data_IF_056655683213
#
_entry.id   IF_056655683213
#
_cell.length_a   1.000
_cell.length_b   1.000
_cell.length_c   1.000
_cell.angle_alpha   90.00
_cell.angle_beta   90.00
_cell.angle_gamma   90.00
#
_symmetry.space_group_name_H-M   'P 1'
#
loop_
_entity.id
_entity.type
_entity.pdbx_description
1 polymer ?
#
# COMPACT_ATOMS: atom_id res chain seq x y z
N UNK A 1 33.47 -14.56 13.64
CA UNK A 1 32.96 -13.54 14.63
C UNK A 1 31.82 -12.88 13.41
N UNK A 2 30.72 -13.87 13.25
CA UNK A 2 29.98 -13.51 12.29
C UNK A 2 28.73 -12.62 12.66
N UNK A 3 28.78 -10.96 12.59
CA UNK A 3 28.01 -9.55 12.54
C UNK A 3 26.96 -9.97 11.19
N UNK A 4 26.35 -11.00 11.61
CA UNK A 4 24.96 -11.06 11.20
C UNK A 4 23.92 -9.76 11.93
N UNK A 5 24.51 -8.61 11.67
CA UNK A 5 23.59 -7.32 11.96
C UNK A 5 22.01 -7.91 11.01
N UNK A 6 20.85 -8.50 12.54
CA UNK A 6 19.78 -8.43 11.80
C UNK A 6 19.60 -6.50 11.20
N UNK A 7 19.73 -6.86 9.81
CA UNK A 7 19.00 -5.63 9.00
C UNK A 7 17.64 -5.97 9.00
N UNK A 8 16.86 -5.60 9.96
CA UNK A 8 15.21 -5.62 10.31
C UNK A 8 14.77 -4.52 9.61
N UNK A 9 15.01 -4.39 8.34
CA UNK A 9 14.96 -2.99 7.69
C UNK A 9 13.18 -2.80 8.00
N UNK A 10 13.08 -1.65 8.56
CA UNK A 10 12.04 -1.33 8.72
C UNK A 10 11.71 -1.05 7.76
N UNK A 11 9.91 -2.06 7.72
CA UNK A 11 9.35 -1.99 6.61
C UNK A 11 8.18 -0.72 6.61
N UNK A 12 7.72 -0.34 6.10
CA UNK A 12 6.94 0.33 6.13
C UNK A 12 5.62 -0.08 6.21
N UNK A 13 5.29 -1.23 5.98
CA UNK A 13 4.13 -1.97 6.68
C UNK A 13 4.08 -2.57 8.12
N UNK A 14 5.21 -2.68 8.75
CA UNK A 14 5.24 -3.14 9.99
C UNK A 14 4.37 -2.27 11.26
N UNK A 15 4.70 -0.53 10.29
CA UNK A 15 3.40 0.53 10.97
C UNK A 15 2.16 0.71 11.06
N UNK A 16 1.89 -0.12 9.56
CA UNK A 16 0.28 -0.37 9.18
C UNK A 16 0.25 -1.85 10.56
N UNK A 17 -0.41 -1.27 11.77
CA UNK A 17 -0.40 -1.84 12.53
C UNK A 17 -1.07 -3.67 12.27
N UNK A 18 -0.40 -4.07 12.11
CA UNK A 18 -0.75 -6.10 11.84
C UNK A 18 -1.59 -5.92 12.58
N UNK A 19 -2.93 -6.42 12.18
CA UNK A 19 -4.32 -6.17 13.09
C UNK A 19 -4.45 -6.97 13.76
N UNK A 20 -4.11 -7.14 15.20
CA UNK A 20 -3.52 -8.40 16.19
C UNK A 20 -4.96 -9.10 16.24
N UNK A 21 -5.10 -10.28 15.56
CA UNK A 21 -6.11 -10.68 15.54
C UNK A 21 -7.26 -10.63 17.03
N UNK A 22 -8.47 -10.20 16.31
CA UNK A 22 -8.97 -9.23 18.06
C UNK A 22 -9.80 -10.61 18.43
N UNK A 23 -9.22 -11.54 19.10
CA UNK A 23 -9.65 -12.41 19.82
C UNK A 23 -10.63 -12.24 20.22
N UNK A 24 -12.00 -12.73 20.57
CA UNK A 24 -13.01 -12.44 21.16
C UNK A 24 -14.54 -12.17 20.17
N UNK A 25 -15.32 -11.99 21.47
CA UNK A 25 -16.95 -12.03 21.06
C UNK A 25 -16.86 -10.77 19.68
N UNK A 26 -16.22 -9.51 19.95
CA UNK A 26 -16.40 -8.59 19.21
C UNK A 26 -15.32 -8.60 17.55
N UNK A 27 -14.27 -9.79 17.80
CA UNK A 27 -13.87 -10.13 16.57
C UNK A 27 -14.76 -11.11 16.04
N UNK A 28 -15.46 -11.91 15.95
CA UNK A 28 -16.50 -12.60 16.40
C UNK A 28 -17.50 -11.99 15.57
N UNK A 29 -18.14 -10.58 16.27
CA UNK A 29 -18.93 -10.42 15.58
C UNK A 29 -18.40 -9.54 14.14
N UNK A 30 -17.72 -9.05 14.10
CA UNK A 30 -17.11 -7.96 12.84
C UNK A 30 -16.83 -9.00 11.99
N UNK A 31 -16.34 -10.68 12.07
CA UNK A 31 -16.23 -11.23 11.22
C UNK A 31 -17.39 -11.67 10.78
N UNK A 32 -18.64 -11.75 11.25
CA UNK A 32 -19.40 -12.71 10.67
C UNK A 32 -20.75 -11.39 10.38
N UNK A 33 -20.25 -9.85 10.28
CA UNK A 33 -21.34 -8.73 10.15
C UNK A 33 -20.78 -7.78 9.08
N UNK A 34 -19.17 -7.78 9.11
CA UNK A 34 -18.22 -6.31 8.72
C UNK A 34 -17.65 -7.32 7.28
N UNK A 35 -17.44 -6.48 6.50
CA UNK A 35 -16.64 -7.05 5.15
C UNK A 35 -15.17 -7.47 5.61
N UNK A 36 -14.23 -8.48 5.18
CA UNK A 36 -13.21 -8.77 5.42
C UNK A 36 -12.16 -7.50 5.02
N UNK A 37 -11.53 -7.30 5.65
CA UNK A 37 -10.14 -6.60 5.30
C UNK A 37 -9.27 -6.74 4.93
N UNK A 38 -9.36 -5.78 3.47
CA UNK A 38 -8.96 -6.02 2.17
C UNK A 38 -7.42 -6.10 2.37
N UNK A 39 -6.83 -6.63 1.23
CA UNK A 39 -5.10 -6.43 1.09
C UNK A 39 -4.41 -5.26 1.04
N UNK A 40 -3.38 -4.57 1.45
CA UNK A 40 -2.50 -3.37 1.07
C UNK A 40 -2.56 -3.28 0.29
N UNK A 41 -2.91 -4.03 -0.91
CA UNK A 41 -2.65 -3.35 -2.60
C UNK A 41 -4.21 -3.20 -3.07
N UNK A 42 -4.97 -3.52 -2.21
CA UNK A 42 -6.58 -3.26 -2.87
C UNK A 42 -6.68 -1.69 -3.40
N UNK A 43 -7.93 -1.68 -4.05
CA UNK A 43 -8.02 0.01 -4.27
C UNK A 43 -8.52 0.61 -3.00
N UNK A 44 -8.33 1.81 -3.20
CA UNK A 44 -8.75 2.91 -2.40
C UNK A 44 -10.61 2.69 -1.81
N UNK A 45 -11.16 2.25 -3.16
CA UNK A 45 -12.76 2.19 -2.90
C UNK A 45 -12.76 0.91 -1.91
N UNK A 46 -12.11 0.05 -2.25
CA UNK A 46 -12.38 -0.99 -1.31
C UNK A 46 -12.36 -1.36 -0.05
N UNK A 47 -10.89 -0.68 -0.04
CA UNK A 47 -10.40 0.09 2.01
C UNK A 47 -11.53 1.09 2.37
N UNK A 48 -11.99 1.61 1.61
CA UNK A 48 -13.17 2.32 2.40
C UNK A 48 -14.62 2.02 2.57
N UNK A 49 -15.14 1.49 1.22
CA UNK A 49 -15.83 -0.21 1.56
C UNK A 49 -16.27 -0.89 2.92
N UNK A 50 -14.30 -1.29 2.95
CA UNK A 50 -14.43 -2.13 4.11
C UNK A 50 -14.05 -1.76 5.90
N UNK A 51 -14.05 -0.45 5.34
CA UNK A 51 -13.62 0.64 6.89
C UNK A 51 -15.39 1.25 7.00
N UNK A 52 -15.76 1.41 6.35
CA UNK A 52 -17.56 1.75 6.12
C UNK A 52 -18.50 0.52 6.93
N UNK A 53 -18.08 -0.55 6.62
CA UNK A 53 -18.45 -1.76 6.89
C UNK A 53 -18.34 -2.22 8.26
N UNK A 54 -17.21 -1.79 8.39
CA UNK A 54 -16.89 -2.22 9.76
C UNK A 54 -17.05 -1.15 10.67
N UNK A 55 -17.77 0.19 10.55
CA UNK A 55 -18.43 1.21 11.25
C UNK A 55 -19.54 0.86 11.53
N UNK A 56 -20.57 0.57 10.36
CA UNK A 56 -21.56 0.19 10.60
C UNK A 56 -22.18 -1.39 11.04
N UNK A 57 -21.26 -2.32 11.59
CA UNK A 57 -21.58 -3.13 12.21
C UNK A 57 -20.81 -2.71 13.53
N UNK A 58 -20.12 -1.28 13.92
CA UNK A 58 -19.79 -1.59 15.03
C UNK A 58 -21.48 -0.65 16.00
N UNK A 59 -22.23 -0.02 15.11
CA UNK A 59 -23.42 1.29 15.25
C UNK A 59 -24.21 -0.03 15.31
N UNK A 60 -24.87 -1.06 14.65
CA UNK A 60 -25.43 -1.86 14.73
C UNK A 60 -25.67 -2.83 15.92
N UNK A 61 -24.13 -3.42 16.54
CA UNK A 61 -23.84 -4.32 17.32
C UNK A 61 -24.50 -3.13 18.54
N UNK A 62 -23.63 -1.99 19.27
CA UNK A 62 -24.28 -1.12 20.43
C UNK A 62 -25.62 -0.56 19.81
N UNK A 63 -26.20 -0.46 18.85
CA UNK A 63 -27.83 0.01 18.61
C UNK A 63 -28.51 -1.73 19.24
N UNK A 64 -28.51 -2.48 18.89
CA UNK A 64 -29.21 -3.93 19.50
C UNK A 64 -28.59 -4.10 20.72
N UNK A 65 -27.62 -3.73 21.09
CA UNK A 65 -27.80 -3.81 23.08
C UNK A 65 -28.69 -2.75 23.20
N UNK A 66 -28.46 -1.41 22.81
CA UNK A 66 -29.49 -0.41 23.30
C UNK A 66 -31.05 -0.56 23.36
N UNK A 67 -31.30 -0.91 22.24
CA UNK A 67 -33.13 -1.53 22.35
C UNK A 67 -32.93 -2.59 23.08
N UNK A 68 -32.24 -4.18 23.05
CA UNK A 68 -32.56 -5.45 24.18
C UNK A 68 -32.73 -4.36 25.68
N UNK A 69 -31.69 -3.39 25.85
CA UNK A 69 -31.83 -2.89 27.13
C UNK A 69 -33.15 -1.98 27.44
N UNK A 70 -33.47 -1.20 25.97
CA UNK A 70 -34.98 -0.41 26.61
C UNK A 70 -36.18 -1.33 26.58
N UNK A 71 -36.53 -2.84 26.24
CA UNK A 71 -37.41 -3.62 26.08
C UNK A 71 -37.98 -3.38 27.86
N UNK A 72 -37.33 -3.28 28.44
CA UNK A 72 -37.77 -3.42 30.05
C UNK A 72 -38.49 -2.18 30.49
N UNK A 73 -37.69 -0.65 29.93
CA UNK A 73 -38.20 0.20 30.12
C UNK A 73 -39.62 0.53 29.24
N UNK A 74 -39.75 -0.11 27.76
CA UNK A 74 -41.07 0.30 27.55
C UNK A 74 -42.07 -1.04 28.00
N UNK A 75 -42.21 -1.79 28.58
CA UNK A 75 -43.00 -2.50 29.53
C UNK A 75 -43.35 -1.79 30.72
N UNK A 76 -42.94 -0.72 30.94
CA UNK A 76 -43.46 0.38 32.08
C UNK A 76 -44.26 1.05 31.68
N UNK A 77 -44.05 1.36 29.73
CA UNK A 77 -44.87 2.69 29.08
C UNK A 77 -46.27 2.71 28.93
N UNK A 78 -47.03 3.84 29.01
CA UNK A 78 -48.22 3.34 29.02
C UNK A 78 -48.48 2.91 27.40
N UNK A 79 -47.60 3.41 26.60
CA UNK A 79 -47.81 3.18 24.82
C UNK A 79 -47.01 1.79 24.98
N UNK A 80 -48.11 0.63 24.48
CA UNK A 80 -47.26 -0.72 24.03
C UNK A 80 -47.15 -0.39 22.94
N UNK A 81 -47.49 0.67 21.42
CA UNK A 81 -47.09 0.48 20.49
C UNK A 81 -45.27 0.65 20.53
N UNK A 82 -44.64 1.46 21.27
CA UNK A 82 -43.33 1.42 21.43
C UNK A 82 -42.31 0.25 21.49
N UNK A 83 -43.07 -0.79 22.45
CA UNK A 83 -42.38 -2.07 22.43
C UNK A 83 -42.61 -2.69 21.00
N UNK A 84 -43.42 -2.64 19.67
CA UNK A 84 -43.55 -2.46 18.63
C UNK A 84 -42.79 -1.84 17.86
N UNK A 85 -42.59 -0.65 18.18
CA UNK A 85 -41.76 -0.13 17.48
C UNK A 85 -40.14 -0.62 17.56
N UNK A 86 -39.65 -0.34 18.64
CA UNK A 86 -38.08 -1.22 18.47
C UNK A 86 -38.47 -3.19 18.84
N UNK A 87 -39.19 -3.59 18.74
CA UNK A 87 -38.97 -5.04 18.29
C UNK A 87 -39.19 -4.81 16.47
N UNK A 88 -39.26 -3.99 15.65
CA UNK A 88 -39.47 -3.69 14.25
C UNK A 88 -38.36 -3.10 13.96
N UNK A 89 -37.67 -2.31 14.71
CA UNK A 89 -36.55 -1.54 14.99
C UNK A 89 -35.32 -2.72 14.90
N UNK A 90 -35.84 -3.67 15.67
CA UNK A 90 -34.29 -5.24 15.95
C UNK A 90 -34.38 -5.88 14.66
N UNK A 91 -35.61 -5.99 14.03
CA UNK A 91 -36.01 -6.56 12.43
C UNK A 91 -35.10 -5.57 11.76
N UNK A 92 -35.44 -4.62 11.54
CA UNK A 92 -34.67 -3.89 10.35
C UNK A 92 -33.09 -4.02 10.39
N UNK A 93 -32.63 -3.73 11.78
CA UNK A 93 -31.27 -4.31 12.63
C UNK A 93 -30.73 -5.46 11.95
N UNK A 94 -31.48 -6.40 11.70
CA UNK A 94 -31.31 -7.76 11.39
C UNK A 94 -30.79 -7.94 9.69
N UNK A 95 -31.62 -7.15 9.42
CA UNK A 95 -31.67 -6.95 7.49
C UNK A 95 -30.68 -6.34 6.92
N UNK A 96 -30.16 -5.36 7.82
CA UNK A 96 -29.42 -4.20 7.73
C UNK A 96 -27.70 -4.69 8.04
N UNK A 97 -27.59 -5.71 9.04
CA UNK A 97 -26.70 -7.34 8.98
C UNK A 97 -26.44 -7.72 7.37
N UNK A 98 -27.45 -8.37 7.28
CA UNK A 98 -27.32 -8.79 5.51
C UNK A 98 -27.10 -7.65 4.64
N UNK A 99 -27.39 -6.87 4.37
CA UNK A 99 -27.10 -5.45 3.42
C UNK A 99 -25.59 -5.15 3.80
N UNK A 100 -25.29 -5.37 4.71
CA UNK A 100 -23.80 -5.00 5.02
C UNK A 100 -22.88 -6.00 4.77
N UNK A 101 -23.21 -7.20 4.44
CA UNK A 101 -22.11 -8.31 4.14
C UNK A 101 -22.56 -8.47 2.90
N UNK A 102 -23.45 -8.07 2.50
CA UNK A 102 -23.62 -7.91 0.85
C UNK A 102 -23.01 -6.90 0.02
N UNK A 103 -22.11 -6.39 0.62
CA UNK A 103 -20.98 -5.41 0.29
C UNK A 103 -22.00 -4.02 -0.27
N UNK A 104 -23.08 -3.61 0.04
CA UNK A 104 -23.83 -2.92 0.20
C UNK A 104 -24.16 -1.91 1.36
N UNK A 105 -22.93 -1.58 2.33
CA UNK A 105 -23.02 -1.16 3.45
C UNK A 105 -23.79 0.69 3.73
N UNK A 106 -24.06 1.51 2.06
CA UNK A 106 -25.09 2.58 1.84
C UNK A 106 -26.44 2.21 1.73
N UNK A 107 -26.63 0.46 1.49
CA UNK A 107 -28.30 0.59 1.70
C UNK A 107 -28.30 0.16 2.95
N UNK A 108 -27.68 -0.72 3.70
CA UNK A 108 -27.68 -1.31 4.84
C UNK A 108 -28.15 0.06 6.54
N UNK A 109 -26.97 1.40 5.70
CA UNK A 109 -27.48 2.38 6.62
C UNK A 109 -28.43 3.12 6.09
N UNK A 110 -29.27 3.02 4.85
CA UNK A 110 -30.32 4.28 4.34
C UNK A 110 -31.41 3.02 5.44
N UNK A 111 -31.23 2.14 5.15
CA UNK A 111 -32.53 0.83 5.53
C UNK A 111 -32.66 1.24 7.26
N UNK A 112 -32.00 1.43 8.11
CA UNK A 112 -31.30 1.37 9.62
C UNK A 112 -31.82 3.04 9.73
N UNK A 113 -31.38 3.85 8.91
CA UNK A 113 -32.38 5.35 9.14
C UNK A 113 -33.44 5.73 9.17
N UNK A 114 -33.69 5.02 7.97
CA UNK A 114 -35.50 5.03 7.51
C UNK A 114 -36.50 4.21 8.61
N UNK A 115 -35.98 3.10 9.38
CA UNK A 115 -36.21 2.55 9.55
C UNK A 115 -36.51 3.02 11.24
N UNK A 116 -35.68 3.72 11.73
CA UNK A 116 -35.61 4.85 13.04
C UNK A 116 -36.10 5.34 13.10
N UNK A 117 -36.25 6.25 11.68
CA UNK A 117 -37.27 7.44 11.46
C UNK A 117 -38.80 7.43 11.98
N UNK A 118 -38.74 5.82 10.81
CA UNK A 118 -40.26 5.79 10.62
C UNK A 118 -41.25 5.32 12.30
N UNK A 119 -39.80 4.34 13.10
CA UNK A 119 -40.34 4.00 14.07
C UNK A 119 -40.40 5.21 15.15
N UNK A 120 -40.02 6.16 15.30
CA UNK A 120 -39.86 7.72 16.06
C UNK A 120 -41.21 8.17 15.42
N UNK A 121 -41.03 8.55 14.39
CA UNK A 121 -42.39 8.96 13.94
C UNK A 121 -43.86 8.15 14.66
N UNK A 122 -43.98 6.64 14.12
CA UNK A 122 -45.11 5.89 14.98
C UNK A 122 -45.13 6.29 15.93
N UNK A 123 -44.35 6.23 17.15
CA UNK A 123 -44.32 6.37 18.32
C UNK A 123 -44.96 7.52 18.68
N UNK A 124 -44.68 8.50 18.26
CA UNK A 124 -44.86 10.33 18.09
C UNK A 124 -46.88 10.11 17.50
N UNK A 125 -46.55 9.50 16.86
CA UNK A 125 -48.24 9.53 16.08
C UNK A 125 -49.42 8.68 16.84
N UNK A 126 -48.81 7.67 17.64
CA UNK A 126 -49.41 6.45 18.64
C UNK A 126 -49.68 7.21 20.06
N UNK A 127 -48.83 8.44 20.34
CA UNK A 127 -48.93 9.06 21.74
C UNK A 127 -50.49 10.14 21.84
N UNK A 128 -51.44 9.90 21.90
CA UNK A 128 -52.83 10.45 22.07
C UNK A 128 -52.99 10.17 24.04
N UNK A 129 -53.65 11.29 23.96
CA UNK A 129 -53.34 12.83 23.55
C UNK A 129 -51.87 13.10 23.71
N UNK A 130 -51.56 13.86 22.77
CA UNK A 130 -50.08 14.79 23.23
C UNK A 130 -49.96 15.45 24.60
N UNK A 131 -48.72 14.91 25.49
CA UNK A 131 -48.97 15.67 26.69
C UNK A 131 -47.47 16.49 26.43
N UNK A 132 -47.10 17.19 27.48
CA UNK A 132 -45.76 18.26 27.85
C UNK A 132 -44.61 17.05 27.82
N UNK A 133 -44.55 15.75 28.67
CA UNK A 133 -43.79 14.99 28.24
C UNK A 133 -43.06 14.35 27.05
N UNK A 134 -44.60 14.49 26.21
CA UNK A 134 -44.37 14.08 24.81
C UNK A 134 -43.39 14.46 24.04
N UNK A 135 -43.09 16.03 24.20
CA UNK A 135 -42.30 16.97 23.14
C UNK A 135 -40.98 16.74 23.53
N UNK A 136 -40.24 16.16 24.86
CA UNK A 136 -39.21 15.77 24.98
C UNK A 136 -38.87 14.88 24.26
N UNK A 137 -39.65 14.15 23.30
CA UNK A 137 -39.43 13.16 22.41
C UNK A 137 -39.34 13.73 20.96
N UNK A 138 -38.78 14.55 20.63
CA UNK A 138 -38.70 15.27 19.33
C UNK A 138 -37.01 15.63 20.23
N UNK A 139 -36.08 15.29 20.81
CA UNK A 139 -35.32 15.64 20.78
C UNK A 139 -34.41 14.24 20.82
N UNK A 140 -35.32 13.15 20.66
CA UNK A 140 -34.53 11.65 19.66
C UNK A 140 -34.47 11.68 18.50
N UNK A 141 -35.21 12.64 17.82
CA UNK A 141 -34.83 12.75 16.23
C UNK A 141 -33.79 13.18 16.02
N UNK A 142 -32.69 13.27 17.24
CA UNK A 142 -31.16 13.91 17.00
C UNK A 142 -30.71 12.69 16.67
N UNK A 143 -31.01 11.29 17.65
CA UNK A 143 -30.12 10.12 17.26
C UNK A 143 -30.31 10.20 15.77
N UNK A 144 -31.46 10.00 15.26
CA UNK A 144 -31.95 10.06 13.25
C UNK A 144 -31.18 10.51 12.85
N UNK A 145 -30.71 11.71 12.77
CA UNK A 145 -29.65 13.00 12.29
C UNK A 145 -27.67 12.05 12.35
N UNK A 146 -28.13 11.81 13.86
CA UNK A 146 -26.58 10.89 14.00
C UNK A 146 -25.90 9.81 13.51
N UNK A 147 -27.14 9.43 13.38
CA UNK A 147 -27.37 7.87 12.45
C UNK A 147 -26.97 7.98 11.25
N UNK A 148 -27.45 9.13 10.51
CA UNK A 148 -27.90 9.45 9.45
C UNK A 148 -26.46 9.55 8.66
N UNK A 149 -25.78 10.68 9.31
CA UNK A 149 -24.62 11.45 9.16
C UNK A 149 -23.51 10.34 9.42
N UNK A 150 -23.90 9.25 10.21
CA UNK A 150 -22.90 8.29 10.48
C UNK A 150 -22.55 7.50 9.48
N UNK A 151 -23.48 6.89 8.90
CA UNK A 151 -23.82 5.72 8.10
C UNK A 151 -23.85 6.20 6.44
N UNK A 152 -24.45 6.98 6.25
CA UNK A 152 -24.93 7.80 5.05
C UNK A 152 -23.67 8.74 4.59
N UNK A 153 -23.79 9.43 3.39
CA UNK A 153 -23.26 10.60 3.19
C UNK A 153 -23.62 12.11 4.19
N UNK A 154 -22.76 12.44 4.12
CA UNK A 154 -22.56 13.36 5.45
C UNK A 154 -24.08 14.59 4.94
N UNK A 155 -23.94 15.37 3.90
CA UNK A 155 -25.17 16.14 2.81
C UNK A 155 -26.71 15.78 3.45
N UNK A 156 -26.64 13.66 3.44
CA UNK A 156 -27.95 13.38 3.31
C UNK A 156 -28.77 13.94 5.23
N UNK A 157 -27.62 14.28 6.11
CA UNK A 157 -28.59 14.99 7.19
C UNK A 157 -29.40 15.91 7.32
N UNK A 158 -29.48 16.67 6.26
CA UNK A 158 -30.27 17.74 6.05
C UNK A 158 -31.82 17.27 5.43
N UNK A 159 -31.65 16.21 4.62
CA UNK A 159 -33.02 15.62 4.47
C UNK A 159 -33.87 15.07 5.51
N UNK A 160 -32.94 14.56 6.42
CA UNK A 160 -33.83 13.98 7.57
C UNK A 160 -34.20 14.83 8.37
N UNK A 161 -32.68 15.73 8.46
CA UNK A 161 -33.50 17.36 9.22
C UNK A 161 -34.71 17.68 9.21
N UNK A 162 -34.76 18.59 7.87
CA UNK A 162 -36.08 18.87 6.98
C UNK A 162 -37.48 18.23 7.18
N UNK A 163 -37.63 16.48 6.68
CA UNK A 163 -38.27 15.74 7.17
C UNK A 163 -38.59 15.45 8.85
N UNK A 164 -37.24 15.45 10.25
CA UNK A 164 -37.90 15.85 11.51
C UNK A 164 -38.53 16.88 11.99
N UNK A 165 -37.90 18.24 11.15
CA UNK A 165 -39.01 19.58 11.84
C UNK A 165 -40.31 18.87 10.83
N UNK A 166 -40.62 18.70 9.26
CA UNK A 166 -41.77 18.58 9.08
C UNK A 166 -42.88 17.71 10.35
N UNK A 167 -42.16 16.50 10.60
CA UNK A 167 -42.98 15.30 11.40
C UNK A 167 -43.42 16.68 12.96
N UNK A 168 -42.08 17.15 13.67
CA UNK A 168 -42.66 17.64 14.63
C UNK A 168 -43.84 18.95 14.81
N UNK A 169 -43.68 20.06 13.10
CA UNK A 169 -44.31 20.71 13.37
C UNK A 169 -46.03 20.07 12.80
N UNK A 170 -46.06 19.00 12.32
CA UNK A 170 -47.27 18.16 11.80
C UNK A 170 -47.94 17.74 12.87
N UNK A 171 -47.06 16.89 13.72
CA UNK A 171 -47.63 16.40 15.39
C UNK A 171 -48.21 17.65 16.53
N UNK A 172 -47.21 18.51 16.01
CA UNK A 172 -47.89 19.46 17.19
C UNK A 172 -49.40 20.50 16.66
N UNK A 173 -49.54 20.42 15.32
CA UNK A 173 -51.02 20.97 14.49
C UNK A 173 -52.02 19.97 14.65
N UNK A 174 -51.56 18.44 14.20
CA UNK A 174 -52.73 17.89 13.63
C UNK A 174 -52.86 16.88 14.58
N UNK A 175 -52.20 16.92 15.60
CA UNK A 175 -52.52 15.93 16.88
C UNK A 175 -53.30 16.60 18.51
N UNK A 176 -54.18 16.18 18.78
CA UNK A 176 -54.99 16.16 19.30
C UNK A 176 -54.33 16.65 20.79
N UNK A 177 -54.41 18.06 21.57
CA UNK A 177 -53.12 18.20 22.97
C UNK A 177 -54.38 17.64 24.34
N UNK A 178 -53.13 17.75 25.38
CA UNK A 178 -54.20 17.91 26.89
C UNK A 178 -54.62 19.38 27.01
N UNK A 179 -55.33 19.36 28.00
CA UNK A 179 -55.66 20.55 28.51
C UNK A 179 -54.53 21.51 28.35
N UNK A 180 -53.71 21.09 29.58
CA UNK A 180 -52.35 22.01 29.78
C UNK A 180 -51.55 22.32 28.89
N UNK A 181 -51.08 20.97 28.06
CA UNK A 181 -50.38 21.91 26.97
C UNK A 181 -50.99 22.90 26.02
N UNK A 182 -52.53 22.21 25.77
CA UNK A 182 -53.22 22.98 25.09
C UNK A 182 -53.02 25.08 25.54
N UNK A 183 -53.19 25.25 26.66
CA UNK A 183 -52.73 26.37 27.59
C UNK A 183 -51.39 26.89 27.18
N UNK A 184 -50.64 25.98 27.61
CA UNK A 184 -48.81 26.41 27.32
C UNK A 184 -48.71 26.74 25.58
N UNK A 185 -49.09 26.56 24.89
CA UNK A 185 -49.16 26.41 23.39
C UNK A 185 -50.09 27.71 23.20
N UNK A 186 -50.74 28.61 23.98
CA UNK A 186 -51.54 29.47 23.99
C UNK A 186 -50.27 31.04 24.27
N UNK A 187 -49.57 30.52 25.60
CA UNK A 187 -48.99 31.70 25.54
C UNK A 187 -47.23 31.14 25.56
N UNK A 188 -46.84 30.07 24.95
CA UNK A 188 -45.54 30.03 24.91
C UNK A 188 -45.25 29.41 23.10
N UNK A 189 -46.56 29.14 22.41
CA UNK A 189 -46.17 28.55 21.18
C UNK A 189 -44.64 28.82 20.30
N UNK A 190 -43.76 29.81 20.35
CA UNK A 190 -42.91 30.19 19.49
C UNK A 190 -41.61 29.40 20.37
N UNK A 191 -41.28 29.73 22.18
CA UNK A 191 -40.64 28.64 22.64
C UNK A 191 -40.77 27.07 22.21
N UNK A 192 -42.12 26.19 22.30
CA UNK A 192 -41.95 25.24 22.40
C UNK A 192 -41.88 24.80 20.63
N UNK A 193 -41.79 25.62 19.91
CA UNK A 193 -41.27 25.23 18.39
C UNK A 193 -39.89 25.49 18.33
N UNK A 194 -39.52 26.77 18.50
CA UNK A 194 -37.97 27.06 18.15
C UNK A 194 -36.76 25.96 19.15
N UNK A 195 -37.13 25.21 19.98
CA UNK A 195 -36.62 24.68 20.63
C UNK A 195 -36.34 23.31 20.08
N UNK A 196 -37.20 22.34 19.63
CA UNK A 196 -36.53 21.16 19.24
C UNK A 196 -36.04 21.77 17.76
N UNK A 197 -36.87 22.51 16.70
CA UNK A 197 -36.21 23.08 15.48
C UNK A 197 -34.66 23.30 15.73
N UNK A 198 -34.48 24.21 16.46
CA UNK A 198 -32.90 24.70 16.52
C UNK A 198 -32.37 23.69 16.90
N UNK A 199 -32.88 22.52 18.15
CA UNK A 199 -31.89 22.02 18.29
C UNK A 199 -31.37 20.93 16.98
N UNK A 200 -32.21 20.27 16.35
CA UNK A 200 -32.59 19.96 14.76
C UNK A 200 -31.13 20.60 13.54
N UNK A 201 -31.80 21.79 13.74
CA UNK A 201 -30.72 22.60 12.65
C UNK A 201 -29.17 22.36 13.19
N UNK A 202 -28.95 22.72 14.69
CA UNK A 202 -27.98 22.86 15.15
C UNK A 202 -27.26 21.31 15.46
N UNK A 203 -27.57 20.36 15.83
CA UNK A 203 -26.98 19.26 15.41
C UNK A 203 -27.08 18.70 14.05
N UNK A 204 -27.70 18.59 12.63
CA UNK A 204 -27.25 18.70 11.64
C UNK A 204 -26.34 19.72 11.31
N UNK A 205 -26.09 20.49 11.30
CA UNK A 205 -24.90 21.33 10.46
C UNK A 205 -23.67 21.01 11.68
N UNK A 206 -23.35 21.02 13.16
CA UNK A 206 -22.40 20.15 14.04
C UNK A 206 -21.87 18.76 12.99
N UNK A 207 -23.00 18.28 12.85
CA UNK A 207 -22.61 16.69 12.17
C UNK A 207 -22.07 16.92 11.24
N UNK A 208 -22.40 17.58 10.51
CA UNK A 208 -22.29 17.62 8.93
C UNK A 208 -20.82 18.29 8.58
N UNK A 209 -20.54 19.09 9.40
CA UNK A 209 -19.16 19.87 9.47
C UNK A 209 -18.00 18.87 10.26
N UNK A 210 -18.48 18.32 11.28
CA UNK A 210 -17.62 17.27 11.71
C UNK A 210 -17.32 16.01 11.12
N UNK A 211 -18.19 15.50 10.32
CA UNK A 211 -17.68 14.12 9.33
C UNK A 211 -17.37 14.93 7.99
N UNK A 212 -17.36 15.92 7.11
CA UNK A 212 -16.51 16.13 6.06
C UNK A 212 -15.22 16.87 6.80
N UNK A 213 -15.31 17.60 7.93
CA UNK A 213 -14.06 17.51 8.42
C UNK A 213 -12.54 16.11 8.43
N UNK A 214 -13.43 15.46 9.29
CA UNK A 214 -12.82 13.91 9.14
C UNK A 214 -12.80 12.78 8.29
N UNK A 215 -13.50 13.46 7.19
CA UNK A 215 -13.50 12.59 5.78
C UNK A 215 -12.33 13.25 5.05
N UNK A 216 -12.10 14.63 5.06
CA UNK A 216 -11.00 15.47 4.70
C UNK A 216 -9.84 15.37 4.99
N UNK A 217 -9.82 15.40 5.94
CA UNK A 217 -8.61 14.84 7.16
C UNK A 217 -7.98 13.21 6.60
N UNK A 218 -9.14 12.50 6.44
CA UNK A 218 -8.47 10.96 6.08
C UNK A 218 -8.27 11.02 4.69
N UNK A 219 -8.78 11.42 3.74
CA UNK A 219 -8.24 11.97 2.58
C UNK A 219 -6.57 12.47 2.66
N UNK A 220 -6.44 13.62 2.98
CA UNK A 220 -5.34 14.10 3.53
C UNK A 220 -3.98 13.09 4.07
N UNK A 221 -4.11 12.09 5.25
CA UNK A 221 -3.70 11.29 5.45
C UNK A 221 -3.48 10.01 4.75
N UNK A 222 -4.41 9.38 3.93
CA UNK A 222 -4.20 8.56 3.11
C UNK A 222 -3.45 8.53 1.37
N UNK A 223 -3.21 10.40 1.68
CA UNK A 223 -2.29 11.03 0.52
C UNK A 223 -1.26 11.16 0.88
N UNK A 224 -1.03 11.50 2.27
CA UNK A 224 0.46 11.42 2.70
C UNK A 224 1.13 10.17 2.68
N UNK A 225 0.10 9.09 3.39
CA UNK A 225 0.75 7.81 3.23
C UNK A 225 1.24 7.06 1.74
N UNK A 226 0.19 7.80 0.97
CA UNK A 226 0.36 6.84 -0.82
C UNK A 226 2.29 7.79 -0.91
N UNK A 227 2.02 9.14 -0.41
CA UNK A 227 3.16 9.65 -0.94
C UNK A 227 4.68 8.97 -0.32
N UNK A 228 4.70 9.16 1.23
CA UNK A 228 5.75 8.41 1.50
C UNK A 228 5.93 7.35 1.73
N UNK A 229 5.07 6.26 1.24
CA UNK A 229 5.29 4.99 0.22
C UNK A 229 6.19 4.95 -1.07
N UNK A 230 6.03 6.14 -2.10
CA UNK A 230 6.84 6.18 -3.40
C UNK A 230 7.61 6.92 -3.42
N UNK A 231 8.02 7.61 -2.31
CA UNK A 231 9.25 8.21 -1.86
C UNK A 231 10.22 7.38 -1.44
N UNK A 232 9.70 6.38 -0.79
CA UNK A 232 10.32 5.03 0.10
C UNK A 232 11.26 4.23 -1.45
N UNK A 233 10.18 3.86 -2.27
CA UNK A 233 10.88 3.40 -3.47
C UNK A 233 11.67 4.08 -4.32
N UNK A 234 11.17 5.00 -4.67
CA UNK A 234 12.41 5.80 -4.80
C UNK A 234 13.96 6.13 -4.57
N UNK A 235 13.61 6.34 -3.09
CA UNK A 235 15.28 6.37 -2.31
C UNK A 235 15.67 4.97 -2.16
N UNK A 236 15.17 3.61 -2.09
CA UNK A 236 15.32 2.51 -2.84
C UNK A 236 16.19 1.77 -3.75
N UNK A 237 15.61 2.71 -4.78
CA UNK A 237 16.23 3.03 -6.73
C UNK A 237 17.31 3.77 -6.39
N UNK A 238 17.13 4.75 -6.33
CA UNK A 238 18.26 5.79 -6.35
C UNK A 238 19.70 4.92 -5.44
N UNK A 239 19.50 4.42 -4.42
CA UNK A 239 20.46 3.65 -3.30
C UNK A 239 20.47 2.43 -4.73
N UNK A 240 20.34 1.71 -5.25
CA UNK A 240 20.68 0.59 -6.34
C UNK A 240 21.31 1.35 -7.62
N UNK A 241 20.92 2.71 -8.09
CA UNK A 241 21.28 3.35 -8.41
C UNK A 241 22.89 3.99 -8.24
N UNK A 242 23.11 4.76 -7.40
CA UNK A 242 24.41 4.78 -5.99
C UNK A 242 25.47 3.77 -6.54
N UNK A 243 24.85 2.57 -6.05
CA UNK A 243 25.81 1.52 -5.59
C UNK A 243 26.52 1.25 -6.90
N UNK A 244 25.09 0.77 -8.16
CA UNK A 244 25.38 0.39 -9.81
C UNK A 244 26.88 1.80 -10.18
N UNK A 245 26.61 3.07 -10.05
CA UNK A 245 27.45 3.91 -10.10
C UNK A 245 28.81 4.21 -9.67
N UNK A 246 28.77 3.60 -8.43
CA UNK A 246 30.11 3.57 -7.60
C UNK A 246 30.90 2.46 -7.90
N UNK A 247 30.20 1.05 -8.66
CA UNK A 247 30.76 0.10 -9.04
C UNK A 247 31.19 0.15 -10.47
N UNK A 248 30.54 0.53 -11.48
CA UNK A 248 30.98 1.64 -12.62
C UNK A 248 32.30 2.31 -12.43
N UNK A 249 32.27 3.61 -11.35
CA UNK A 249 32.95 3.90 -11.19
C UNK A 249 34.71 3.33 -10.42
N UNK A 250 34.73 2.77 -9.88
CA UNK A 250 35.97 1.98 -9.42
C UNK A 250 36.45 0.83 -10.38
N UNK A 251 35.68 0.42 -11.28
CA UNK A 251 36.24 -0.41 -12.10
C UNK A 251 36.96 0.24 -13.34
N UNK A 252 36.53 2.04 -13.60
CA UNK A 252 37.16 2.31 -14.52
C UNK A 252 38.46 3.20 -13.70
N UNK A 253 38.14 3.33 -12.42
CA UNK A 253 39.83 3.64 -11.63
C UNK A 253 40.81 2.80 -11.45
N UNK A 254 40.24 1.02 -11.42
CA UNK A 254 41.19 0.20 -11.46
C UNK A 254 41.84 -0.19 -12.79
N UNK A 255 41.08 0.14 -14.37
CA UNK A 255 41.22 -0.06 -15.41
C UNK A 255 42.47 1.17 -15.81
N UNK A 256 42.07 2.39 -14.98
CA UNK A 256 42.97 3.39 -15.33
C UNK A 256 44.55 3.49 -14.32
N UNK A 257 44.13 2.68 -13.49
CA UNK A 257 45.39 2.34 -12.59
C UNK A 257 46.01 0.79 -13.72
N UNK A 258 45.87 0.35 -14.20
CA UNK A 258 46.76 -0.52 -15.32
C UNK A 258 46.32 -2.04 -15.19
N UNK A 259 45.04 -2.07 -14.48
CA UNK A 259 44.40 -3.30 -13.54
C UNK A 259 43.55 -3.30 -15.43
N UNK A 260 44.10 -3.84 -16.52
CA UNK A 260 43.33 -4.50 -17.59
C UNK A 260 42.07 -5.24 -17.58
N UNK A 261 42.54 -6.03 -16.62
CA UNK A 261 41.45 -7.36 -15.76
C UNK A 261 40.39 -7.06 -15.22
N UNK A 262 40.25 -5.69 -14.33
CA UNK A 262 39.00 -5.45 -13.92
C UNK A 262 37.79 -5.31 -14.82
N UNK A 263 36.44 -5.70 -14.19
CA UNK A 263 34.96 -5.57 -14.84
C UNK A 263 33.96 -5.36 -13.65
N UNK A 264 33.20 -4.32 -14.46
CA UNK A 264 32.47 -3.81 -13.45
C UNK A 264 31.07 -5.46 -13.15
N UNK A 265 30.86 -5.56 -11.98
CA UNK A 265 29.97 -7.05 -11.78
C UNK A 265 28.89 -6.21 -11.66
N UNK A 266 28.27 -5.95 -12.66
CA UNK A 266 26.52 -5.55 -12.48
C UNK A 266 25.77 -6.71 -12.67
N UNK A 267 24.57 -7.09 -11.69
CA UNK A 267 23.74 -7.98 -12.13
C UNK A 267 22.88 -7.41 -13.14
N UNK A 268 21.96 -8.63 -14.03
CA UNK A 268 21.14 -8.44 -15.08
C UNK A 268 19.79 -7.26 -14.30
N UNK A 269 19.64 -7.46 -13.09
CA UNK A 269 18.57 -6.62 -12.14
C UNK A 269 18.63 -5.48 -12.44
N UNK A 270 19.82 -4.87 -12.10
CA UNK A 270 20.12 -3.31 -11.96
C UNK A 270 20.19 -2.54 -13.80
N UNK A 271 19.32 -1.53 -13.52
CA UNK A 271 18.97 -0.77 -14.65
C UNK A 271 20.65 -0.14 -15.58
N UNK A 272 21.82 -0.34 -14.67
CA UNK A 272 22.77 0.28 -15.40
C UNK A 272 23.73 -0.57 -16.17
N UNK A 273 23.15 -2.10 -15.77
CA UNK A 273 23.38 -3.39 -16.55
C UNK A 273 24.33 -3.20 -18.12
N UNK A 274 23.22 -2.47 -18.68
CA UNK A 274 23.36 -2.60 -19.79
C UNK A 274 25.18 -1.66 -20.54
N UNK A 275 24.71 -0.24 -19.26
CA UNK A 275 26.30 0.60 -19.24
C UNK A 275 26.96 -0.72 -18.69
N UNK A 276 27.30 -0.96 -18.00
CA UNK A 276 28.40 -1.89 -17.36
C UNK A 276 28.52 -3.00 -18.31
N UNK A 277 27.69 -3.66 -19.12
CA UNK A 277 27.84 -4.44 -20.54
C UNK A 277 28.97 -3.55 -21.23
N UNK A 278 28.32 -2.62 -22.08
CA UNK A 278 29.02 -2.06 -22.88
C UNK A 278 30.77 -1.60 -22.38
N UNK A 279 30.88 -0.68 -21.02
CA UNK A 279 32.52 -0.92 -20.80
C UNK A 279 32.55 -1.89 -20.78
N UNK A 280 32.34 -2.81 -20.37
CA UNK A 280 33.22 -4.08 -20.55
C UNK A 280 33.80 -4.85 -21.97
N UNK A 281 32.71 -5.06 -22.28
CA UNK A 281 32.88 -4.40 -24.18
C UNK A 281 34.22 -3.61 -24.75
N UNK A 282 34.42 -2.83 -23.96
CA UNK A 282 35.55 -1.21 -24.54
C UNK A 282 36.65 -2.07 -23.99
N UNK A 283 36.09 -2.38 -22.43
CA UNK A 283 37.65 -2.76 -21.74
C UNK A 283 38.31 -4.17 -22.29
N UNK A 284 37.47 -5.01 -22.86
CA UNK A 284 38.02 -6.25 -23.51
C UNK A 284 38.85 -6.16 -25.01
N UNK A 285 38.50 -4.93 -25.50
CA UNK A 285 38.95 -4.18 -26.96
C UNK A 285 40.70 -3.24 -26.59
N UNK A 286 40.11 -3.11 -25.65
CA UNK A 286 41.52 -1.86 -24.92
C UNK A 286 42.63 -3.33 -24.39
N UNK A 287 42.63 -3.91 -23.80
CA UNK A 287 42.77 -5.51 -23.22
C UNK A 287 43.54 -5.80 -24.69
N UNK A 288 42.95 -6.34 -25.65
CA UNK A 288 43.41 -6.84 -26.64
C UNK A 288 44.34 -6.10 -27.92
N UNK A 289 43.96 -4.51 -27.78
CA UNK A 289 45.18 -3.65 -28.32
C UNK A 289 46.24 -3.45 -27.33
N UNK A 290 45.75 -3.24 -26.18
CA UNK A 290 47.41 -3.22 -25.32
C UNK A 290 48.30 -4.70 -25.69
N UNK A 291 47.66 -5.82 -25.20
CA UNK A 291 48.19 -6.69 -25.51
C UNK A 291 48.99 -7.19 -26.88
N UNK A 292 48.42 -6.58 -28.22
CA UNK A 292 49.20 -6.33 -29.43
C UNK A 292 50.02 -5.63 -29.59
N UNK A 293 50.00 -4.66 -28.94
CA UNK A 293 50.95 -3.38 -28.65
C UNK A 293 52.43 -4.21 -28.27
N UNK A 294 52.36 -4.83 -27.40
CA UNK A 294 53.20 -5.45 -26.49
C UNK A 294 53.71 -6.48 -26.85
N UNK A 295 52.87 -7.12 -27.69
CA UNK A 295 53.38 -8.38 -28.56
C UNK A 295 54.21 -7.93 -30.06
N UNK A 296 54.01 -7.08 -30.37
CA UNK A 296 54.58 -6.05 -31.50
C UNK A 296 56.03 -5.75 -30.79
N UNK A 297 55.85 -4.45 -29.56
CA UNK A 297 56.72 -4.16 -29.62
C UNK A 297 58.30 -5.26 -29.05
N UNK A 298 57.91 -6.35 -28.04
CA UNK A 298 58.96 -7.66 -28.41
C UNK A 298 58.84 -8.02 -29.38
N UNK A 299 58.28 -7.81 -30.55
CA UNK A 299 58.46 -8.66 -32.12
C UNK A 299 59.79 -7.64 -32.66
N UNK A 300 59.59 -6.39 -32.35
CA UNK A 300 60.37 -5.15 -33.09
C UNK A 300 61.73 -5.61 -32.46
N UNK A 301 61.87 -5.58 -30.77
CA UNK A 301 62.80 -5.56 -30.21
C UNK A 301 63.59 -6.86 -30.42
N UNK A 302 63.44 -8.01 -30.86
CA UNK A 302 63.35 -9.41 -31.33
C UNK A 302 63.85 -9.37 -32.68
N UNK A 303 63.22 -8.34 -33.30
CA UNK A 303 63.68 -8.48 -34.80
C UNK A 303 65.29 -7.85 -34.77
N UNK A 304 65.43 -6.38 -33.73
CA UNK A 304 66.57 -5.77 -33.67
C UNK A 304 67.57 -6.40 -33.36
N UNK A 305 67.63 -7.18 -32.42
CA UNK A 305 68.50 -7.82 -31.53
C UNK A 305 69.13 -9.03 -32.81
N UNK A 306 68.43 -9.40 -33.09
CA UNK A 306 68.89 -10.45 -34.98
C UNK A 306 69.48 -9.71 -35.57
N UNK A 307 68.63 -8.83 -35.99
CA UNK A 307 69.57 -8.05 -37.43
C UNK A 307 71.46 -7.39 -36.62
N UNK A 308 71.07 -7.35 -35.40
CA UNK A 308 72.28 -7.07 -34.51
C UNK A 308 73.16 -7.97 -34.80
N UNK A 309 72.83 -9.02 -34.10
CA UNK A 309 73.25 -10.15 -34.30
C UNK A 309 74.04 -10.54 -35.49
N UNK A 310 73.24 -10.79 -36.27
CA UNK A 310 73.95 -11.15 -37.88
C UNK A 310 74.86 -10.01 -38.32
N UNK A 311 74.68 -8.38 -38.18
CA UNK A 311 75.52 -7.68 -38.30
C UNK A 311 76.96 -7.87 -37.79
N UNK A 312 77.13 -8.37 -36.49
CA UNK A 312 78.16 -8.26 -35.66
C UNK A 312 78.38 -9.48 -36.27
N UNK A 313 77.52 -11.02 -36.22
CA UNK A 313 78.66 -12.44 -36.78
C UNK A 313 79.25 -11.70 -38.25
N UNK A 314 78.32 -11.31 -39.16
CA UNK A 314 79.11 -10.21 -40.55
C UNK A 314 80.66 -10.15 -40.44
N UNK A 315 80.64 -8.75 -39.32
CA UNK A 315 81.75 -7.78 -39.25
C UNK A 315 83.45 -8.80 -38.61
N UNK A 316 82.64 -10.06 -38.13
CA UNK A 316 83.75 -11.00 -37.71
C UNK A 316 83.86 -12.51 -38.74
N UNK A 317 83.13 -12.51 -40.07
CA UNK A 317 83.39 -13.46 -40.72
C UNK A 317 83.33 -14.69 -39.83
N UNK A 318 81.88 -14.66 -39.45
CA UNK A 318 81.32 -15.95 -38.54
C UNK A 318 79.92 -16.37 -38.88
N UNK A 319 79.55 -17.64 -38.84
CA UNK A 319 78.31 -17.69 -38.96
C UNK A 319 76.87 -17.24 -38.32
N UNK A 320 76.10 -17.02 -38.32
CA UNK A 320 75.07 -16.17 -37.49
C UNK A 320 74.54 -16.94 -36.90
N UNK A 321 74.61 -17.28 -35.45
CA UNK A 321 73.94 -17.66 -34.54
C UNK A 321 72.61 -17.28 -34.16
N UNK A 322 71.54 -17.77 -34.66
CA UNK A 322 70.57 -17.08 -34.10
C UNK A 322 69.46 -17.84 -33.40
N UNK A 323 69.55 -16.80 -32.25
CA UNK A 323 68.78 -17.60 -30.59
C UNK A 323 67.31 -17.42 -30.96
N UNK A 324 66.79 -18.55 -30.46
CA UNK A 324 64.99 -18.66 -30.17
C UNK A 324 64.32 -17.08 -29.49
N UNK A 325 64.05 -16.15 -30.26
CA UNK A 325 63.21 -15.30 -29.45
C UNK A 325 62.04 -15.47 -28.85
N UNK A 326 61.54 -16.66 -29.01
CA UNK A 326 59.83 -16.92 -27.90
C UNK A 326 58.57 -16.38 -28.80
N UNK A 327 59.49 -15.65 -29.93
CA UNK A 327 58.00 -14.86 -30.89
C UNK A 327 57.72 -15.87 -32.15
N UNK A 328 57.12 -15.11 -33.01
CA UNK A 328 56.08 -15.88 -34.34
C UNK A 328 57.43 -15.54 -35.25
N UNK A 329 58.96 -14.84 -35.10
CA UNK A 329 60.08 -14.93 -35.60
C UNK A 329 60.61 -16.58 -35.75
N UNK A 330 60.44 -17.07 -34.97
CA UNK A 330 60.85 -18.10 -34.49
C UNK A 330 61.02 -18.94 -35.65
N UNK A 331 59.59 -19.21 -35.77
CA UNK A 331 59.61 -19.87 -37.29
C UNK A 331 60.61 -19.53 -37.83
N UNK A 332 59.82 -18.45 -39.15
CA UNK A 332 61.37 -18.09 -39.95
C UNK A 332 62.84 -18.09 -39.38
N UNK A 333 63.46 -17.76 -38.25
CA UNK A 333 64.90 -18.25 -37.77
C UNK A 333 64.95 -20.13 -38.04
N UNK A 334 64.17 -20.47 -37.65
CA UNK A 334 64.26 -22.23 -37.76
C UNK A 334 64.06 -22.68 -39.09
N UNK A 335 63.18 -22.21 -39.82
CA UNK A 335 63.21 -22.36 -41.83
C UNK A 335 65.13 -21.76 -42.21
N UNK A 336 65.43 -20.79 -41.44
CA UNK A 336 66.64 -20.17 -42.06
C UNK A 336 67.61 -20.82 -41.74
N UNK A 337 67.78 -21.27 -40.50
CA UNK A 337 68.86 -21.85 -39.97
C UNK A 337 68.60 -23.79 -40.39
N UNK A 338 68.07 -23.99 -41.83
CA UNK A 338 67.90 -25.57 -42.06
C UNK A 338 67.38 -26.74 -41.20
N UNK A 339 66.96 -26.20 -39.87
CA UNK A 339 66.85 -26.80 -38.77
C UNK A 339 65.20 -27.17 -39.52
N UNK A 340 64.66 -27.89 -40.54
CA UNK A 340 63.26 -28.72 -40.41
C UNK A 340 62.52 -28.96 -39.35
N UNK A 341 62.08 -28.26 -38.43
CA UNK A 341 61.50 -28.28 -37.03
C UNK A 341 60.38 -29.35 -37.31
N UNK A 342 61.25 -31.05 -37.30
CA UNK A 342 60.31 -32.15 -36.93
C UNK A 342 58.97 -31.24 -35.87
N UNK A 343 58.19 -32.02 -36.51
CA UNK A 343 56.93 -31.90 -35.68
C UNK A 343 56.97 -33.32 -34.72
N UNK A 344 57.39 -32.89 -34.11
CA UNK A 344 57.10 -33.92 -32.67
C UNK A 344 56.65 -33.33 -31.89
N UNK A 345 55.47 -32.51 -31.71
CA UNK A 345 54.48 -32.48 -30.22
C UNK A 345 53.82 -33.28 -30.22
N UNK A 346 53.84 -34.86 -29.67
CA UNK A 346 52.71 -35.09 -29.40
C UNK A 346 51.98 -34.89 -28.45
N UNK A 347 50.56 -34.80 -28.67
CA UNK A 347 49.73 -34.08 -27.75
C UNK A 347 49.47 -35.17 -26.93
N UNK A 348 49.83 -35.02 -25.62
CA UNK A 348 49.13 -35.91 -24.94
C UNK A 348 47.58 -36.03 -25.06
N UNK A 349 46.95 -37.15 -24.95
CA UNK A 349 45.51 -37.43 -25.12
C UNK A 349 45.10 -37.21 -23.58
N UNK A 350 44.35 -36.03 -23.34
CA UNK A 350 43.84 -35.76 -22.60
C UNK A 350 42.36 -36.45 -22.38
N UNK A 351 42.68 -37.72 -21.58
CA UNK A 351 41.98 -39.25 -21.62
C UNK A 351 40.85 -38.31 -20.42
N UNK A 352 39.76 -37.80 -21.01
CA UNK A 352 38.36 -37.37 -20.76
C UNK A 352 38.08 -38.28 -19.20
N UNK A 353 37.77 -37.94 -17.91
CA UNK A 353 36.92 -38.93 -17.26
C UNK A 353 35.57 -38.64 -16.82
N UNK A 354 35.06 -38.89 -17.36
CA UNK A 354 33.43 -38.87 -16.95
C UNK A 354 32.93 -38.53 -15.92
N UNK A 355 32.84 -36.99 -15.56
CA UNK A 355 32.35 -37.12 -13.50
C UNK A 355 31.20 -36.84 -14.03
N UNK A 356 29.99 -37.64 -13.48
CA UNK A 356 29.15 -38.00 -12.99
C UNK A 356 28.40 -36.97 -12.17
N UNK A 357 27.37 -36.05 -12.65
CA UNK A 357 26.65 -34.97 -11.64
C UNK A 357 25.63 -35.98 -11.36
N UNK A 358 25.71 -35.81 -9.66
CA UNK A 358 25.14 -35.99 -8.85
C UNK A 358 23.84 -34.73 -8.43
N UNK A 359 22.02 -34.85 -8.62
CA UNK A 359 21.22 -33.68 -8.24
C UNK A 359 21.12 -34.08 -7.10
N UNK A 360 21.32 -32.59 -6.09
CA UNK A 360 20.40 -32.36 -5.33
C UNK A 360 19.73 -31.34 -5.59
#
# INVERSE_FOLDING_TARGET
>A
MNNTQNNQGWSPQELVEENKQRTGLIGWWYANTALPTPPSSASFVEREAARKSQLTATIIFWLLVCFILFIPGCLTLPNPFVIWADAIMIVFSFIAIFFNRSRWPQGAGLLLTLGFEIALTLVIFTTWPLDEPSIQQYELFVFGELLCVSLLSSSSVFIVMLYNIGIILASLFLQPHTAVLNHDLQMQLIPIIIRPVGVQFLVAFVSWLWVNSASKALKRADRAEMIAYLEHQLVDEREHLQQGINQILQTHVEVANGNLKARAPLNQDNVLWQIARSLNMLLDRLQRSVIQEQRLKRMEMAVQAQVQAIQQAEQQNEKPVLNFTQTELDMLIAALQGKELGRTTQLPSMQRSPQTFKSQ
#
